data_IF_756603873257
#
_entry.id   IF_756603873257
#
_cell.length_a   1.000
_cell.length_b   1.000
_cell.length_c   1.000
_cell.angle_alpha   90.00
_cell.angle_beta   90.00
_cell.angle_gamma   90.00
#
_symmetry.space_group_name_H-M   'P 1'
#
loop_
_entity.id
_entity.type
_entity.pdbx_description
1 polymer ?
#
# COMPACT_ATOMS: atom_id res chain seq x y z
N UNK A 1 -1.60 -3.00 -11.47
CA UNK A 1 -2.49 -3.16 -10.27
C UNK A 1 -3.77 -3.96 -10.71
N UNK A 2 -4.78 -2.94 -11.77
CA UNK A 2 -5.91 -2.49 -12.30
C UNK A 2 -5.98 -3.62 -12.95
N UNK A 3 -5.06 -4.45 -14.07
CA UNK A 3 -4.99 -5.10 -15.00
C UNK A 3 -4.84 -6.49 -14.07
N UNK A 4 -4.17 -6.77 -13.36
CA UNK A 4 -4.00 -7.89 -12.46
C UNK A 4 -5.54 -8.36 -11.58
N UNK A 5 -6.06 -7.22 -11.58
CA UNK A 5 -7.62 -7.04 -10.56
C UNK A 5 -8.55 -7.76 -11.58
N UNK A 6 -8.25 -7.07 -12.84
CA UNK A 6 -9.44 -7.66 -14.30
C UNK A 6 -8.75 -9.05 -14.11
N UNK A 7 -8.22 -9.68 -14.15
CA UNK A 7 -7.51 -11.05 -14.49
C UNK A 7 -7.68 -12.01 -13.34
N UNK A 8 -8.74 -11.25 -12.22
CA UNK A 8 -8.58 -12.74 -11.11
C UNK A 8 -7.32 -12.55 -10.01
N UNK A 9 -6.69 -12.27 -10.76
CA UNK A 9 -5.03 -12.56 -9.79
C UNK A 9 -5.02 -11.65 -8.72
N UNK A 10 -5.88 -11.94 -7.69
CA UNK A 10 -6.19 -11.28 -6.50
C UNK A 10 -5.47 -10.69 -5.75
N UNK A 11 -3.98 -11.81 -5.35
CA UNK A 11 -3.00 -11.39 -4.28
C UNK A 11 -2.13 -10.57 -5.02
N UNK A 12 -1.53 -10.94 -6.37
CA UNK A 12 -0.87 -10.58 -7.01
C UNK A 12 -1.63 -8.26 -7.00
N UNK A 13 -2.54 -8.51 -7.42
CA UNK A 13 -3.58 -7.34 -7.33
C UNK A 13 -2.75 -6.36 -6.42
N UNK A 14 -3.02 -6.84 -4.95
CA UNK A 14 -3.16 -6.32 -3.98
C UNK A 14 -1.94 -6.40 -3.68
N UNK A 15 -0.61 -7.07 -3.81
CA UNK A 15 0.51 -6.96 -3.68
C UNK A 15 0.90 -5.53 -4.51
N UNK A 16 0.58 -5.73 -5.72
CA UNK A 16 1.47 -4.38 -6.73
C UNK A 16 0.32 -2.90 -5.95
N UNK A 17 -0.64 -2.91 -5.11
CA UNK A 17 -1.19 -1.91 -4.91
C UNK A 17 -0.92 -1.81 -3.68
N UNK A 18 0.31 -2.48 -2.82
CA UNK A 18 0.75 -2.12 -1.86
C UNK A 18 2.20 -1.22 -2.01
N UNK A 19 2.71 -1.76 -3.16
CA UNK A 19 3.96 -1.10 -3.87
C UNK A 19 3.79 0.30 -4.31
N UNK A 20 2.51 0.57 -4.64
CA UNK A 20 2.29 1.39 -5.33
C UNK A 20 2.17 2.74 -4.16
N UNK A 21 1.55 2.82 -2.97
CA UNK A 21 1.42 3.22 -1.68
C UNK A 21 2.68 3.35 -1.22
N UNK A 22 3.83 2.39 -0.72
CA UNK A 22 5.10 2.13 -0.72
C UNK A 22 5.23 3.43 -1.11
N UNK A 23 5.84 3.57 -2.81
CA UNK A 23 6.46 4.31 -3.48
C UNK A 23 6.10 5.18 -3.76
N UNK A 24 4.86 5.69 -3.68
CA UNK A 24 3.94 7.33 -3.20
C UNK A 24 4.95 7.50 -1.95
N UNK A 25 5.06 6.81 -0.79
CA UNK A 25 4.90 7.70 0.21
C UNK A 25 6.55 7.97 0.42
N UNK A 26 7.46 6.77 -0.35
CA UNK A 26 8.68 7.05 -0.44
C UNK A 26 9.53 8.48 -1.36
N UNK A 27 8.16 8.57 -2.03
CA UNK A 27 8.28 9.67 -2.75
C UNK A 27 8.09 11.30 -2.15
N UNK A 28 7.18 11.21 -1.28
CA UNK A 28 6.46 12.00 -0.41
C UNK A 28 8.02 12.55 0.74
N UNK A 29 8.56 11.15 0.91
CA UNK A 29 10.20 11.32 2.08
C UNK A 29 10.83 12.15 1.53
N UNK A 30 11.03 12.10 0.17
CA UNK A 30 12.33 12.38 -0.63
C UNK A 30 11.89 14.05 -0.42
N UNK A 31 10.61 14.61 -0.93
CA UNK A 31 10.23 15.67 -0.94
C UNK A 31 10.75 16.50 0.64
N UNK A 32 9.81 15.64 1.62
CA UNK A 32 10.04 16.43 2.95
C UNK A 32 10.72 16.37 3.89
N UNK A 33 11.92 15.10 3.40
CA UNK A 33 13.08 15.05 4.44
C UNK A 33 13.91 14.98 3.86
N UNK A 34 14.78 13.62 2.95
CA UNK A 34 15.89 13.22 2.55
C UNK A 34 15.64 12.66 1.12
N UNK A 35 16.84 12.47 0.53
CA UNK A 35 16.86 11.37 -0.72
C UNK A 35 17.52 10.26 -0.08
N UNK A 36 18.07 9.91 1.04
CA UNK A 36 18.28 8.42 1.69
C UNK A 36 16.93 8.12 2.28
N UNK A 37 16.52 7.11 1.36
CA UNK A 37 14.81 6.76 1.31
C UNK A 37 15.03 5.20 2.18
N UNK A 38 14.37 5.29 3.56
CA UNK A 38 14.61 4.28 4.11
C UNK A 38 13.86 3.07 3.91
N UNK A 39 14.41 2.15 3.96
CA UNK A 39 14.10 0.12 3.15
C UNK A 39 13.23 -0.20 4.11
N UNK A 40 11.93 0.09 3.99
CA UNK A 40 11.14 -0.09 4.88
C UNK A 40 9.80 -0.64 4.04
N UNK A 41 9.01 -1.37 4.45
CA UNK A 41 7.67 -2.12 3.75
C UNK A 41 6.46 -0.90 4.54
N UNK A 42 6.56 -1.18 5.71
CA UNK A 42 5.66 -0.13 6.76
C UNK A 42 4.87 0.75 6.35
N UNK A 43 3.98 0.76 5.64
CA UNK A 43 3.31 2.20 5.06
C UNK A 43 2.56 3.38 6.07
N UNK A 44 2.88 2.93 7.02
CA UNK A 44 2.40 3.87 8.52
C UNK A 44 3.93 4.48 9.63
N UNK A 45 4.60 3.69 9.45
CA UNK A 45 5.67 3.80 9.46
C UNK A 45 6.41 4.93 9.10
N UNK A 46 6.41 4.54 7.20
CA UNK A 46 7.18 5.18 6.65
C UNK A 46 6.25 6.72 6.36
N UNK A 47 4.80 6.92 6.15
CA UNK A 47 3.65 8.00 6.65
C UNK A 47 4.46 8.53 7.85
N UNK A 48 4.86 8.41 8.42
CA UNK A 48 5.38 8.96 10.35
C UNK A 48 6.76 9.65 9.41
N UNK A 49 7.43 8.54 8.95
CA UNK A 49 8.91 9.57 8.68
C UNK A 49 8.94 10.59 7.93
N UNK A 50 8.16 10.20 6.64
CA UNK A 50 8.06 11.51 6.00
C UNK A 50 7.00 12.73 6.43
N UNK A 51 6.60 12.94 7.62
CA UNK A 51 6.12 14.11 8.07
C UNK A 51 4.22 13.92 7.50
N UNK A 52 3.73 13.00 7.55
CA UNK A 52 2.53 12.86 6.98
C UNK A 52 1.25 12.72 8.23
N UNK A 53 0.33 13.28 8.30
CA UNK A 53 -0.74 13.53 9.54
C UNK A 53 -1.58 12.25 8.48
N UNK A 54 -1.95 10.85 9.39
CA UNK A 54 -2.59 10.09 8.56
C UNK A 54 -3.47 9.76 9.52
N UNK A 55 -5.01 10.44 9.09
CA UNK A 55 -6.18 10.17 9.90
C UNK A 55 -6.27 8.36 10.56
N UNK A 56 -6.99 8.75 12.12
CA UNK A 56 -6.77 7.03 12.67
C UNK A 56 -7.78 6.31 11.97
N UNK A 57 -8.49 6.41 11.15
CA UNK A 57 -9.20 5.08 9.85
C UNK A 57 -8.46 4.85 9.02
N UNK A 58 -7.58 5.25 8.71
CA UNK A 58 -6.79 4.96 7.46
C UNK A 58 -5.60 4.28 7.60
N UNK A 59 -4.65 4.28 9.39
CA UNK A 59 -3.79 4.09 9.67
C UNK A 59 -4.13 2.38 9.86
N UNK A 60 -5.29 1.86 10.19
CA UNK A 60 -5.97 0.70 10.75
C UNK A 60 -5.60 -0.27 8.71
N UNK A 61 -6.69 0.57 7.51
CA UNK A 61 -6.61 0.01 6.48
C UNK A 61 -5.08 0.11 5.96
N UNK A 62 -4.10 0.86 5.97
CA UNK A 62 -2.74 0.55 6.08
C UNK A 62 -1.97 -0.54 6.22
N UNK A 63 -2.39 -0.53 7.66
CA UNK A 63 -1.54 -1.32 8.63
C UNK A 63 -1.67 -3.00 7.78
N UNK A 64 -3.04 -3.41 7.19
CA UNK A 64 -3.63 -4.34 6.99
C UNK A 64 -2.99 -4.67 5.63
N UNK A 65 -2.83 -3.84 5.11
CA UNK A 65 -2.58 -3.40 3.21
C UNK A 65 -0.43 -3.50 2.79
N UNK A 66 0.28 -3.06 4.21
CA UNK A 66 1.32 -3.43 4.69
C UNK A 66 1.93 -5.06 4.67
N UNK A 67 0.96 -5.64 4.92
CA UNK A 67 1.03 -6.96 5.60
C UNK A 67 1.13 -7.49 4.11
N UNK A 68 0.21 -7.11 3.05
CA UNK A 68 -0.17 -7.83 1.81
C UNK A 68 1.71 -8.06 1.07
N UNK A 69 2.66 -7.32 1.44
CA UNK A 69 3.75 -7.49 0.93
C UNK A 69 4.42 -9.02 1.49
N UNK A 70 4.37 -9.37 2.96
CA UNK A 70 4.61 -10.20 3.59
C UNK A 70 4.17 -11.21 2.78
N UNK A 71 2.82 -11.54 2.77
CA UNK A 71 1.44 -12.57 2.57
C UNK A 71 1.91 -13.08 1.24
N UNK A 72 2.28 -12.09 0.37
CA UNK A 72 2.49 -12.27 -1.06
C UNK A 72 4.12 -13.40 -1.14
N UNK A 73 4.81 -12.90 -0.29
CA UNK A 73 6.08 -13.16 -0.48
C UNK A 73 6.65 -14.25 0.25
N UNK A 74 6.33 -14.43 1.09
CA UNK A 74 6.78 -15.72 1.87
C UNK A 74 5.70 -17.11 1.93
N UNK A 75 6.35 -17.91 1.24
CA UNK A 75 5.65 -19.18 1.01
C UNK A 75 4.59 -19.70 2.79
N UNK A 76 5.25 -19.43 3.81
CA UNK A 76 4.16 -19.68 4.78
C UNK A 76 2.89 -19.31 5.35
N UNK A 77 2.81 -18.06 4.18
CA UNK A 77 1.53 -17.02 4.31
C UNK A 77 0.74 -17.10 3.07
N UNK A 78 1.22 -17.54 2.09
CA UNK A 78 1.15 -17.29 0.68
C UNK A 78 -0.81 -18.20 0.27
N UNK A 79 -0.84 -19.45 1.00
CA UNK A 79 -1.95 -19.98 1.02
C UNK A 79 -3.35 -19.38 1.60
N UNK A 80 -3.02 -18.73 2.82
CA UNK A 80 -3.34 -18.41 3.44
C UNK A 80 -4.24 -17.05 2.84
N UNK A 81 -2.96 -16.28 2.61
CA UNK A 81 -3.57 -15.26 1.78
C UNK A 81 -4.46 -15.05 0.41
N UNK A 82 -4.01 -16.25 -0.05
CA UNK A 82 -4.76 -16.73 -1.28
C UNK A 82 -6.18 -16.79 -1.00
N UNK A 83 -6.39 -17.64 0.72
CA UNK A 83 -7.88 -17.87 0.39
C UNK A 83 -8.31 -16.49 0.78
N UNK A 84 -8.01 -15.47 1.69
CA UNK A 84 -8.19 -14.21 2.12
C UNK A 84 -8.86 -13.55 0.92
N UNK A 85 -8.04 -13.67 -0.15
CA UNK A 85 -8.14 -12.33 -1.36
C UNK A 85 -9.52 -13.08 -1.29
N UNK A 86 -10.63 -13.05 -1.01
CA UNK A 86 -11.86 -13.56 -2.12
C UNK A 86 -12.17 -11.92 -2.94
N UNK A 87 -13.25 -12.35 -4.05
CA UNK A 87 -13.56 -11.07 -4.30
C UNK A 87 -14.12 -9.87 -3.79
N UNK A 88 -14.94 -9.85 -2.70
CA UNK A 88 -15.16 -9.04 -1.91
C UNK A 88 -14.19 -8.48 -1.12
N UNK A 89 -13.27 -9.60 -0.60
CA UNK A 89 -11.88 -8.93 0.15
C UNK A 89 -11.23 -7.52 -1.05
N UNK A 90 -11.12 -8.11 -1.29
CA UNK A 90 -10.29 -7.85 -2.80
C UNK A 90 -10.72 -6.24 -3.35
N UNK A 91 -12.34 -6.16 -3.73
CA UNK A 91 -12.99 -5.08 -3.93
C UNK A 91 -12.63 -3.80 -3.13
N UNK A 92 -12.94 -4.06 -1.64
CA UNK A 92 -12.89 -3.42 -0.62
C UNK A 92 -11.50 -2.58 -0.70
N UNK A 93 -10.31 -3.38 -0.78
CA UNK A 93 -9.00 -3.24 -0.29
C UNK A 93 -8.58 -2.55 -1.95
N UNK A 94 -8.49 -2.82 -2.77
CA UNK A 94 -8.69 -2.11 -4.33
C UNK A 94 -9.18 -0.84 -4.21
N UNK A 95 -10.94 -0.48 -3.53
CA UNK A 95 -10.81 0.89 -3.69
C UNK A 95 -10.49 1.72 -2.26
N UNK A 96 -10.18 0.88 -1.20
CA UNK A 96 -8.99 1.59 -0.22
C UNK A 96 -7.79 1.80 -0.67
N UNK A 97 -7.58 1.41 -1.27
CA UNK A 97 -5.86 1.81 -1.86
C UNK A 97 -6.22 2.29 -3.03
N UNK A 98 -7.00 2.90 -3.79
CA UNK A 98 -7.20 3.89 -4.79
C UNK A 98 -7.55 5.12 -4.39
N UNK A 99 -8.30 5.01 -3.39
CA UNK A 99 -8.34 6.11 -2.42
C UNK A 99 -7.19 7.12 -1.82
N UNK A 100 -6.29 6.10 -0.99
CA UNK A 100 -5.04 6.39 -0.89
C UNK A 100 -4.30 6.90 -1.25
N UNK A 101 -4.11 6.36 -3.00
CA UNK A 101 -3.32 6.42 -3.70
C UNK A 101 -3.30 8.05 -4.00
N UNK A 102 -4.56 8.47 -4.39
CA UNK A 102 -5.04 9.78 -5.04
C UNK A 102 -4.94 10.65 -3.88
N UNK A 103 -5.20 10.13 -2.69
CA UNK A 103 -4.95 11.55 -1.72
C UNK A 103 -3.40 11.86 -1.81
N UNK A 104 -2.82 10.75 -1.13
CA UNK A 104 -1.22 10.57 -1.37
C UNK A 104 -0.41 11.47 -2.51
N UNK A 105 -1.14 11.24 -3.50
CA UNK A 105 -0.70 12.20 -4.92
C UNK A 105 -0.64 13.58 -4.90
N UNK A 106 -1.99 13.85 -3.93
CA UNK A 106 -2.20 14.88 -3.48
C UNK A 106 -1.03 16.24 -2.93
N UNK A 107 -0.68 15.37 -1.91
CA UNK A 107 0.42 15.74 -1.02
C UNK A 107 1.77 15.80 -1.65
N UNK A 108 2.09 15.47 -2.79
CA UNK A 108 3.40 15.62 -3.68
C UNK A 108 3.02 16.96 -4.27
N UNK A 109 4.18 18.02 -4.34
CA UNK A 109 4.46 19.21 -4.94
C UNK A 109 4.49 18.98 -5.98
N UNK A 110 4.33 19.88 -7.33
CA UNK A 110 4.96 20.11 -8.37
C UNK A 110 5.39 21.09 -8.35
N UNK A 111 6.59 20.94 -8.82
CA UNK A 111 7.67 22.47 -9.01
C UNK A 111 7.15 22.86 -10.55
#
# INVERSE_FOLDING_TARGET
MEKLYKMEEYPWALFLGQLVLEKTLKAIYTQNVDFEVPRIHDLVRLAVLAQIEVPQAEIESMDIISSFNLNTRYPDFKLSFHNQCTKEFTAQYMGIIRSLHQWLQSLIKMK
#
